data_IF_183619147260
#
_entry.id   IF_183619147260
#
_cell.length_a   1.000
_cell.length_b   1.000
_cell.length_c   1.000
_cell.angle_alpha   90.00
_cell.angle_beta   90.00
_cell.angle_gamma   90.00
#
_symmetry.space_group_name_H-M   'P 1'
#
loop_
_entity.id
_entity.type
_entity.pdbx_description
1 polymer ?
#
# COMPACT_ATOMS: atom_id res chain seq x y z
N UNK A 1 25.69 -6.84 20.62
CA UNK A 1 27.02 -8.28 20.40
C UNK A 1 25.76 -9.43 20.50
N UNK A 2 25.70 -10.60 19.69
CA UNK A 2 25.01 -11.85 20.14
C UNK A 2 25.88 -12.44 21.04
N UNK A 3 25.13 -13.28 21.73
CA UNK A 3 25.65 -14.29 22.34
C UNK A 3 25.04 -15.85 22.48
N UNK A 4 25.81 -16.43 22.76
CA UNK A 4 25.37 -18.15 22.47
C UNK A 4 26.09 -18.92 23.76
N UNK A 5 25.45 -19.35 24.28
CA UNK A 5 25.85 -20.17 25.38
C UNK A 5 26.44 -21.79 24.48
N UNK A 6 27.69 -22.20 24.82
CA UNK A 6 27.97 -23.17 24.55
C UNK A 6 28.76 -24.26 25.36
N UNK A 7 28.66 -25.33 25.37
CA UNK A 7 29.05 -26.60 25.94
C UNK A 7 29.18 -27.59 25.15
N UNK A 8 30.12 -28.75 25.77
CA UNK A 8 30.40 -29.86 24.87
C UNK A 8 30.26 -30.94 26.21
N UNK A 9 29.21 -31.92 26.38
CA UNK A 9 29.26 -33.14 27.25
C UNK A 9 28.80 -34.30 26.94
N UNK A 10 29.35 -35.27 27.57
CA UNK A 10 28.92 -37.21 27.91
C UNK A 10 27.84 -37.12 28.33
N UNK A 11 27.24 -38.28 27.82
CA UNK A 11 26.22 -38.74 28.27
C UNK A 11 25.91 -40.29 27.74
N UNK A 12 25.45 -41.38 29.04
CA UNK A 12 25.17 -42.38 28.71
C UNK A 12 23.94 -42.81 28.51
N UNK A 13 23.17 -43.51 27.19
CA UNK A 13 21.97 -44.05 27.18
C UNK A 13 22.16 -45.37 26.14
N UNK A 14 20.98 -46.45 27.20
CA UNK A 14 21.45 -47.54 26.93
C UNK A 14 22.46 -48.01 27.11
N UNK A 15 23.82 -47.97 27.78
CA UNK A 15 24.42 -48.80 27.99
C UNK A 15 25.73 -47.98 27.41
N UNK A 16 25.61 -47.43 25.87
CA UNK A 16 26.48 -46.71 25.13
C UNK A 16 27.23 -44.90 25.88
N UNK A 17 28.09 -44.79 25.42
CA UNK A 17 28.34 -43.73 25.84
C UNK A 17 28.57 -42.35 24.53
N UNK A 18 27.75 -41.41 24.54
CA UNK A 18 28.05 -40.46 23.42
C UNK A 18 27.99 -39.04 24.20
N UNK A 19 28.76 -38.33 22.76
CA UNK A 19 29.17 -36.95 23.23
C UNK A 19 28.01 -35.91 22.15
N UNK A 20 27.57 -34.68 22.86
CA UNK A 20 27.18 -33.79 22.18
C UNK A 20 27.36 -32.30 22.44
N UNK A 21 27.32 -31.29 21.46
CA UNK A 21 27.59 -29.87 21.61
C UNK A 21 26.33 -29.02 21.48
N UNK A 22 25.67 -29.57 21.48
CA UNK A 22 23.71 -29.20 21.44
C UNK A 22 23.61 -28.62 22.65
N UNK A 23 23.41 -27.28 23.08
CA UNK A 23 22.74 -26.96 24.21
C UNK A 23 21.16 -26.95 24.45
N UNK A 24 20.54 -26.47 23.37
CA UNK A 24 19.33 -26.23 23.19
C UNK A 24 18.69 -26.95 21.77
N UNK A 25 17.35 -26.72 21.51
CA UNK A 25 16.77 -27.00 20.49
C UNK A 25 17.54 -25.68 19.46
N UNK A 26 17.03 -24.61 20.01
CA UNK A 26 17.66 -23.26 18.71
C UNK A 26 19.15 -23.03 18.89
N UNK A 27 19.88 -23.48 18.01
CA UNK A 27 21.02 -23.55 17.78
C UNK A 27 21.85 -22.13 16.82
N UNK A 28 21.36 -21.10 17.39
CA UNK A 28 21.68 -20.03 17.21
C UNK A 28 22.25 -19.04 18.06
N UNK A 29 22.99 -17.80 17.81
CA UNK A 29 23.52 -16.87 18.40
C UNK A 29 22.40 -15.52 18.50
N UNK A 30 22.00 -15.27 19.56
CA UNK A 30 21.11 -13.99 19.67
C UNK A 30 20.91 -12.97 20.87
N UNK A 31 20.64 -11.88 20.53
CA UNK A 31 20.53 -11.01 21.58
C UNK A 31 18.79 -10.64 22.47
N UNK A 32 18.21 -11.72 21.68
CA UNK A 32 16.47 -11.58 22.34
C UNK A 32 16.47 -12.25 23.42
N UNK A 33 16.39 -11.59 24.80
CA UNK A 33 16.12 -11.89 26.39
C UNK A 33 17.36 -12.20 26.53
N UNK A 34 17.16 -12.82 27.85
CA UNK A 34 18.55 -13.36 28.64
C UNK A 34 18.48 -14.61 28.75
N UNK A 35 17.92 -15.50 27.66
CA UNK A 35 17.84 -16.77 27.46
C UNK A 35 19.07 -17.92 27.16
N UNK A 36 20.19 -16.81 26.61
CA UNK A 36 21.51 -17.23 26.81
C UNK A 36 22.82 -17.07 27.29
N UNK A 37 22.57 -15.59 28.05
CA UNK A 37 23.22 -15.32 29.41
C UNK A 37 22.51 -16.87 30.35
N UNK A 38 21.46 -16.82 30.91
CA UNK A 38 20.93 -17.60 31.91
C UNK A 38 21.56 -19.29 31.40
N UNK A 39 21.23 -19.40 30.65
CA UNK A 39 21.85 -20.84 30.41
C UNK A 39 23.39 -20.97 30.73
N UNK A 40 24.09 -20.00 29.91
CA UNK A 40 25.83 -19.84 30.28
C UNK A 40 25.84 -19.47 31.82
N UNK A 41 25.46 -18.97 32.28
CA UNK A 41 25.31 -18.37 33.79
C UNK A 41 25.10 -20.30 34.57
N UNK A 42 24.09 -20.36 34.26
CA UNK A 42 23.91 -22.14 34.68
C UNK A 42 24.61 -23.04 34.54
N UNK A 43 25.42 -23.30 33.29
CA UNK A 43 26.57 -24.19 33.14
C UNK A 43 27.69 -24.17 33.35
N UNK A 44 27.81 -22.82 33.25
CA UNK A 44 29.29 -22.27 34.25
C UNK A 44 29.10 -22.62 35.82
N UNK A 45 27.96 -22.95 36.32
CA UNK A 45 27.96 -23.17 37.85
C UNK A 45 28.38 -24.92 37.84
N UNK A 46 27.86 -25.36 36.98
CA UNK A 46 28.11 -26.92 36.68
C UNK A 46 29.78 -27.29 36.19
N UNK A 47 30.12 -26.28 35.42
CA UNK A 47 31.83 -26.63 34.69
C UNK A 47 32.48 -26.67 35.71
N UNK A 48 33.07 -28.14 35.36
CA UNK A 48 34.09 -28.78 36.61
C UNK A 48 33.69 -29.44 37.70
N UNK A 49 32.27 -29.69 38.37
CA UNK A 49 31.75 -30.24 39.54
C UNK A 49 31.50 -31.89 38.82
N UNK A 50 31.68 -32.45 39.49
CA UNK A 50 30.88 -34.26 39.22
C UNK A 50 29.24 -33.96 39.07
N UNK A 51 28.61 -33.11 39.02
CA UNK A 51 27.65 -33.54 39.60
C UNK A 51 26.54 -32.89 38.28
N UNK A 52 25.99 -34.57 38.12
CA UNK A 52 25.38 -35.14 36.49
C UNK A 52 24.15 -33.73 36.58
N UNK A 53 24.22 -33.40 35.34
CA UNK A 53 23.21 -32.31 34.51
C UNK A 53 22.52 -33.03 33.92
N UNK A 54 20.83 -33.04 33.27
CA UNK A 54 20.10 -33.52 32.86
C UNK A 54 20.41 -33.15 31.76
N UNK A 55 19.90 -34.29 30.52
CA UNK A 55 20.16 -33.71 29.03
C UNK A 55 18.70 -34.69 28.88
N UNK A 56 18.27 -34.46 27.33
CA UNK A 56 17.29 -34.80 26.20
C UNK A 56 17.79 -35.61 25.41
N UNK A 57 17.51 -36.91 25.37
CA UNK A 57 18.17 -38.18 24.11
C UNK A 57 17.28 -37.99 23.00
N UNK A 58 17.07 -38.17 21.87
CA UNK A 58 16.11 -38.47 20.74
C UNK A 58 16.29 -39.94 21.09
N UNK A 59 15.25 -41.09 21.41
CA UNK A 59 15.11 -42.38 21.54
C UNK A 59 15.08 -43.10 19.98
N UNK A 60 15.06 -42.48 18.82
CA UNK A 60 15.56 -42.87 17.59
C UNK A 60 16.74 -42.88 17.15
N UNK A 61 17.64 -41.63 17.62
CA UNK A 61 18.75 -41.32 17.13
C UNK A 61 19.67 -40.93 18.52
N UNK A 62 20.06 -42.14 19.03
CA UNK A 62 20.74 -41.24 20.38
C UNK A 62 22.05 -40.78 20.17
N UNK A 63 22.67 -40.40 19.42
CA UNK A 63 23.37 -39.28 19.26
C UNK A 63 23.42 -37.59 18.98
N UNK A 64 21.47 -37.96 19.05
CA UNK A 64 21.12 -36.54 19.26
C UNK A 64 20.83 -36.28 20.29
N UNK A 65 21.45 -35.37 21.47
CA UNK A 65 21.10 -35.04 22.88
C UNK A 65 20.72 -33.16 23.06
N UNK A 66 19.98 -32.83 23.54
CA UNK A 66 20.20 -31.45 23.98
C UNK A 66 19.82 -31.20 25.53
N UNK A 67 20.15 -30.43 26.12
CA UNK A 67 20.52 -29.83 27.59
C UNK A 67 19.26 -28.96 28.20
N UNK A 68 18.72 -28.10 26.95
CA UNK A 68 17.35 -27.22 27.08
C UNK A 68 16.24 -27.91 26.15
N UNK A 69 14.78 -28.62 26.49
CA UNK A 69 14.22 -28.81 25.19
C UNK A 69 12.87 -27.51 25.40
N UNK A 70 13.29 -26.49 26.10
CA UNK A 70 12.25 -25.18 26.37
C UNK A 70 12.01 -25.03 24.84
N UNK A 71 10.98 -24.72 24.22
CA UNK A 71 10.48 -23.65 22.79
C UNK A 71 10.61 -22.00 23.46
N UNK A 72 11.04 -20.98 22.96
CA UNK A 72 11.17 -19.83 23.37
C UNK A 72 9.60 -19.18 22.46
N UNK A 73 9.06 -19.06 23.37
CA UNK A 73 7.38 -18.60 22.49
C UNK A 73 7.23 -16.99 22.06
N UNK A 74 8.37 -16.17 22.64
CA UNK A 74 9.04 -15.06 22.06
C UNK A 74 8.98 -15.00 20.92
N UNK A 75 9.94 -15.48 20.88
CA UNK A 75 10.94 -15.95 19.15
C UNK A 75 10.40 -16.22 18.40
N UNK A 76 9.26 -17.61 18.75
CA UNK A 76 8.53 -18.37 17.70
C UNK A 76 7.42 -17.27 17.29
N UNK A 77 6.63 -16.59 17.95
CA UNK A 77 5.69 -15.32 17.67
C UNK A 77 6.17 -14.49 16.85
N UNK A 78 7.68 -13.77 17.11
CA UNK A 78 8.34 -13.10 16.49
C UNK A 78 8.30 -14.00 14.44
N UNK A 79 8.75 -14.88 14.75
CA UNK A 79 9.21 -15.42 13.76
C UNK A 79 7.46 -15.73 12.55
N UNK A 80 6.47 -16.16 13.38
CA UNK A 80 5.16 -16.57 13.07
C UNK A 80 4.73 -14.65 12.12
N UNK A 81 5.04 -13.95 13.25
CA UNK A 81 4.73 -12.12 12.36
C UNK A 81 5.74 -11.76 10.68
N UNK A 82 6.42 -12.63 11.31
CA UNK A 82 7.87 -11.86 10.23
C UNK A 82 7.03 -12.90 8.86
N UNK A 83 6.75 -14.41 9.08
CA UNK A 83 6.41 -15.09 8.15
C UNK A 83 4.59 -14.66 7.70
N UNK A 84 4.38 -14.45 8.22
CA UNK A 84 2.77 -13.64 7.82
C UNK A 84 2.79 -12.94 6.86
N UNK A 85 3.94 -11.56 7.98
CA UNK A 85 3.72 -10.51 6.82
C UNK A 85 4.47 -10.39 5.52
N UNK A 86 5.70 -11.16 5.50
CA UNK A 86 6.43 -11.32 4.20
C UNK A 86 5.89 -12.16 3.09
N UNK A 87 5.17 -13.74 3.45
CA UNK A 87 4.54 -14.66 3.69
C UNK A 87 3.39 -13.71 2.53
N UNK A 88 2.41 -13.25 3.29
CA UNK A 88 1.13 -12.31 3.01
C UNK A 88 1.69 -11.59 1.57
N UNK A 89 2.35 -10.80 2.01
CA UNK A 89 3.18 -9.56 0.87
C UNK A 89 3.37 -10.81 -0.37
N UNK A 90 4.50 -11.17 -0.68
CA UNK A 90 4.64 -12.41 -1.32
C UNK A 90 3.98 -12.69 -2.33
N UNK A 91 2.74 -13.59 -1.25
CA UNK A 91 0.91 -14.70 -2.15
C UNK A 91 0.59 -12.98 -2.88
N UNK A 92 0.48 -12.01 -1.92
CA UNK A 92 0.09 -10.93 -3.40
C UNK A 92 0.81 -10.00 -4.40
N UNK A 93 1.93 -10.12 -4.39
CA UNK A 93 2.63 -9.51 -5.16
C UNK A 93 2.63 -11.00 -6.72
N UNK A 94 2.43 -12.06 -6.31
CA UNK A 94 2.45 -13.65 -7.50
C UNK A 94 0.73 -13.10 -7.64
N UNK A 95 -0.01 -12.91 -6.83
CA UNK A 95 -1.35 -12.39 -7.23
C UNK A 95 -1.56 -11.33 -8.40
N UNK A 96 -0.86 -10.03 -7.53
CA UNK A 96 -0.87 -8.90 -8.52
C UNK A 96 -0.47 -9.20 -10.02
N UNK A 97 0.46 -9.78 -9.67
CA UNK A 97 1.67 -9.97 -11.13
C UNK A 97 0.63 -10.99 -12.18
N UNK A 98 0.02 -12.27 -11.41
CA UNK A 98 -1.01 -12.78 -12.38
C UNK A 98 -2.22 -12.53 -12.94
N UNK A 99 -2.85 -10.91 -12.57
CA UNK A 99 -4.01 -10.41 -12.37
C UNK A 99 -3.38 -9.60 -13.64
N UNK A 100 -2.30 -9.04 -13.24
CA UNK A 100 -1.32 -7.88 -14.60
C UNK A 100 -1.78 -8.12 -15.74
N UNK A 101 -0.80 -9.61 -15.81
CA UNK A 101 -0.55 -10.87 -16.93
C UNK A 101 -2.17 -10.91 -17.79
N UNK A 102 -2.98 -10.89 -17.07
CA UNK A 102 -4.17 -11.07 -17.75
C UNK A 102 -4.72 -9.70 -18.69
N UNK A 103 -4.83 -8.41 -17.39
CA UNK A 103 -4.77 -7.22 -17.93
C UNK A 103 -4.11 -6.74 -19.18
N UNK A 104 -2.74 -7.33 -19.01
CA UNK A 104 -2.11 -7.12 -20.31
C UNK A 104 -2.47 -7.63 -21.78
N UNK A 105 -3.05 -8.85 -21.69
CA UNK A 105 -3.13 -10.05 -22.39
C UNK A 105 -4.77 -9.47 -23.12
N UNK A 106 -5.30 -9.12 -22.44
CA UNK A 106 -6.83 -8.74 -23.12
C UNK A 106 -6.43 -7.24 -23.45
N UNK A 107 -6.01 -6.66 -23.19
CA UNK A 107 -5.63 -5.10 -23.68
C UNK A 107 -4.41 -5.09 -25.39
N UNK A 108 -3.95 -6.15 -25.41
CA UNK A 108 -3.27 -6.43 -26.89
C UNK A 108 -4.33 -7.08 -27.37
N UNK A 109 -5.04 -7.69 -27.11
CA UNK A 109 -6.54 -8.65 -27.89
C UNK A 109 -7.11 -7.62 -28.05
N UNK A 110 -7.48 -6.01 -27.55
CA UNK A 110 -8.02 -4.83 -28.00
C UNK A 110 -7.28 -4.13 -29.08
N UNK A 111 -6.08 -3.75 -28.73
CA UNK A 111 -5.29 -3.07 -29.62
C UNK A 111 -5.38 -3.87 -31.02
N UNK A 112 -5.24 -5.22 -31.06
CA UNK A 112 -5.48 -5.74 -32.27
C UNK A 112 -6.90 -5.39 -32.87
N UNK A 113 -7.85 -5.58 -32.02
CA UNK A 113 -9.52 -6.15 -32.31
C UNK A 113 -9.84 -3.93 -32.83
N UNK A 114 -9.20 -3.30 -32.41
CA UNK A 114 -9.66 -1.80 -32.80
C UNK A 114 -8.39 -0.92 -32.64
N UNK A 115 -7.53 -0.77 -33.77
CA UNK A 115 -6.43 -0.53 -34.53
C UNK A 115 -6.58 1.26 -34.45
N UNK A 116 -6.43 1.96 -34.15
CA UNK A 116 -6.25 3.84 -34.09
C UNK A 116 -7.12 3.91 -32.88
N UNK A 117 -8.06 3.13 -32.29
CA UNK A 117 -8.86 3.91 -31.38
C UNK A 117 -8.73 3.42 -29.73
N UNK A 118 -6.89 3.85 -29.03
CA UNK A 118 -6.84 3.66 -28.01
C UNK A 118 -7.31 3.60 -27.02
N UNK A 119 -8.47 4.20 -26.59
CA UNK A 119 -9.31 4.70 -25.60
C UNK A 119 -10.77 3.28 -25.69
N UNK A 120 -10.43 2.35 -26.67
CA UNK A 120 -10.94 0.80 -26.80
C UNK A 120 -10.25 -0.07 -26.38
N UNK A 121 -8.95 0.27 -26.11
CA UNK A 121 -8.07 -0.76 -25.02
C UNK A 121 -8.31 -0.72 -23.58
N UNK A 122 -8.32 0.24 -23.34
CA UNK A 122 -8.92 0.17 -21.61
C UNK A 122 -10.41 -0.11 -21.96
N UNK A 123 -11.32 -1.64 -20.94
CA UNK A 123 -12.40 -1.59 -20.48
C UNK A 123 -13.03 -0.69 -19.87
N UNK A 124 -12.49 0.00 -19.01
CA UNK A 124 -13.14 1.05 -18.08
C UNK A 124 -13.29 2.14 -19.02
N UNK A 125 -12.53 2.28 -19.64
CA UNK A 125 -12.77 3.53 -21.32
C UNK A 125 -13.83 3.66 -21.77
N UNK A 126 -13.71 2.26 -22.56
CA UNK A 126 -14.46 1.65 -23.83
C UNK A 126 -16.31 1.98 -22.80
N UNK A 127 -15.95 1.72 -21.95
CA UNK A 127 -17.88 1.73 -21.38
C UNK A 127 -18.30 2.99 -21.00
N UNK A 128 -17.07 3.95 -21.12
CA UNK A 128 -17.99 5.42 -20.86
C UNK A 128 -18.13 5.38 -19.34
N UNK A 129 -18.04 4.75 -18.28
CA UNK A 129 -18.07 4.17 -17.26
C UNK A 129 -16.85 4.19 -16.13
N UNK A 130 -16.42 5.00 -15.78
CA UNK A 130 -15.02 5.02 -14.83
C UNK A 130 -15.30 5.24 -13.14
N UNK A 131 -14.85 4.00 -13.04
CA UNK A 131 -14.76 4.06 -11.55
C UNK A 131 -13.76 4.93 -10.46
N UNK A 132 -14.01 5.71 -9.24
CA UNK A 132 -13.02 5.95 -9.26
C UNK A 132 -11.91 5.20 -7.96
N UNK A 133 -10.61 5.78 -7.43
CA UNK A 133 -9.53 5.32 -7.06
C UNK A 133 -10.07 4.95 -5.68
N UNK A 134 -11.11 5.45 -5.28
CA UNK A 134 -11.06 5.77 -3.36
C UNK A 134 -11.19 4.01 -2.87
N UNK A 135 -11.65 3.00 -3.49
CA UNK A 135 -11.12 1.73 -3.22
C UNK A 135 -10.22 1.27 -2.94
N UNK A 136 -9.56 1.46 -4.28
CA UNK A 136 -7.97 1.11 -4.09
C UNK A 136 -7.17 1.55 -3.24
N UNK A 137 -7.37 2.94 -2.78
CA UNK A 137 -6.70 4.36 -1.70
C UNK A 137 -6.98 3.67 -0.65
N UNK A 138 -8.50 3.02 0.23
CA UNK A 138 -8.91 2.45 1.28
C UNK A 138 -7.61 1.07 1.57
N UNK A 139 -8.08 -0.05 0.67
CA UNK A 139 -7.67 -0.80 0.45
C UNK A 139 -6.03 -0.87 0.70
N UNK A 140 -5.45 0.19 -0.46
CA UNK A 140 -3.53 -0.23 -0.46
C UNK A 140 -3.39 0.46 0.66
N UNK A 141 -4.06 1.48 1.71
CA UNK A 141 -4.17 2.03 2.89
C UNK A 141 -4.12 1.14 4.20
N UNK A 142 -5.22 0.19 4.30
CA UNK A 142 -5.28 -1.13 5.63
C UNK A 142 -4.56 -1.70 5.06
N UNK A 143 -3.49 -2.30 4.41
CA UNK A 143 -2.85 -3.17 3.69
C UNK A 143 -1.66 -2.22 4.60
N UNK A 144 -0.57 -1.24 3.65
CA UNK A 144 0.11 -0.75 4.34
C UNK A 144 0.02 -0.26 5.97
N UNK A 145 -0.94 -0.02 6.17
CA UNK A 145 -0.71 0.24 7.59
C UNK A 145 -0.91 -1.12 8.67
N UNK A 146 -1.37 -2.04 7.87
CA UNK A 146 -1.40 -2.79 8.55
C UNK A 146 -0.33 -4.09 8.62
N UNK A 147 0.76 -4.19 7.64
CA UNK A 147 1.43 -4.58 7.36
C UNK A 147 2.47 -3.79 8.52
N UNK A 148 2.87 -2.12 8.15
CA UNK A 148 3.92 -2.09 9.07
C UNK A 148 3.64 -2.05 10.51
N UNK A 149 2.27 -1.83 11.19
CA UNK A 149 2.00 -2.36 12.77
C UNK A 149 2.16 -3.60 13.12
N UNK A 150 2.10 -4.85 12.00
CA UNK A 150 2.46 -6.04 12.44
C UNK A 150 3.75 -6.32 12.81
N UNK A 151 4.12 -5.70 12.23
CA UNK A 151 5.90 -5.66 12.28
C UNK A 151 6.55 -4.90 13.96
N UNK A 152 6.35 -3.39 13.50
CA UNK A 152 6.63 -2.69 14.62
C UNK A 152 6.43 -2.68 15.95
N UNK A 153 4.65 -2.98 16.03
CA UNK A 153 4.45 -3.13 17.13
C UNK A 153 4.58 -4.55 18.01
N UNK A 154 4.99 -5.87 17.80
CA UNK A 154 5.76 -6.97 18.43
C UNK A 154 7.17 -6.46 18.36
N UNK A 155 7.70 -5.52 17.36
CA UNK A 155 9.36 -5.51 17.71
C UNK A 155 9.65 -4.55 18.89
N UNK A 156 8.97 -3.58 18.95
CA UNK A 156 8.84 -2.18 19.64
C UNK A 156 8.29 -2.94 21.41
N UNK A 157 7.69 -4.21 21.28
CA UNK A 157 7.21 -4.43 22.46
C UNK A 157 8.27 -5.62 23.04
N UNK A 158 9.46 -6.22 21.73
CA UNK A 158 10.10 -6.75 22.58
C UNK A 158 11.37 -6.32 22.81
N UNK A 159 12.23 -5.18 22.17
CA UNK A 159 13.09 -4.28 22.15
C UNK A 159 13.12 -3.32 23.22
N UNK A 160 11.94 -2.75 23.25
CA UNK A 160 11.74 -1.59 24.11
C UNK A 160 12.12 -1.62 25.97
N UNK A 161 11.46 -2.90 25.99
CA UNK A 161 11.28 -3.51 27.59
C UNK A 161 12.92 -4.03 28.43
N UNK A 162 13.67 -5.03 26.98
CA UNK A 162 15.01 -5.17 26.92
C UNK A 162 15.86 -3.99 27.52
N UNK A 163 16.33 -3.20 26.47
CA UNK A 163 16.93 -2.24 26.49
C UNK A 163 17.00 -0.91 27.84
N UNK A 164 15.75 -1.32 28.06
CA UNK A 164 15.40 -0.39 29.02
C UNK A 164 16.12 -1.22 30.26
N UNK A 165 15.75 -2.46 30.80
CA UNK A 165 16.47 -2.76 31.87
C UNK A 165 18.16 -3.21 31.68
N UNK A 166 18.44 -2.92 30.54
CA UNK A 166 20.04 -3.00 30.20
C UNK A 166 20.48 -1.62 30.56
N UNK A 167 19.57 -0.89 30.51
CA UNK A 167 19.93 0.71 31.08
C UNK A 167 19.94 1.81 29.73
N UNK A 168 19.82 1.09 28.75
CA UNK A 168 19.79 1.64 27.33
C UNK A 168 18.56 2.84 27.00
N UNK A 169 18.63 3.81 27.25
CA UNK A 169 17.72 4.88 27.42
C UNK A 169 17.15 5.21 25.48
N UNK A 170 18.78 5.20 24.97
CA UNK A 170 18.29 5.10 23.16
C UNK A 170 17.40 4.42 22.24
N UNK A 171 16.81 3.69 23.36
CA UNK A 171 16.14 2.16 22.54
C UNK A 171 14.45 2.70 22.42
N UNK A 172 14.32 3.71 23.45
CA UNK A 172 12.85 4.87 23.38
C UNK A 172 12.97 5.34 21.60
N UNK A 173 14.13 5.46 21.18
CA UNK A 173 14.15 5.70 19.80
C UNK A 173 13.05 4.64 18.91
N UNK A 174 12.80 3.60 19.40
CA UNK A 174 12.38 2.20 18.57
C UNK A 174 10.89 2.56 18.58
N UNK A 175 10.39 3.12 19.19
CA UNK A 175 8.84 4.01 19.43
C UNK A 175 8.76 4.60 18.41
N UNK A 176 9.21 5.53 17.66
CA UNK A 176 9.18 6.37 16.37
C UNK A 176 8.30 5.30 15.44
N UNK A 177 9.02 3.93 15.11
CA UNK A 177 8.03 2.94 14.68
C UNK A 177 6.60 2.85 14.63
N UNK A 178 6.13 2.51 15.72
CA UNK A 178 4.80 2.20 16.07
C UNK A 178 4.02 3.55 15.94
N UNK A 179 4.54 4.90 16.28
CA UNK A 179 3.62 5.95 16.58
C UNK A 179 3.74 6.52 14.69
N UNK A 180 4.86 6.18 13.87
CA UNK A 180 4.57 6.37 12.79
C UNK A 180 2.99 5.45 12.34
N UNK A 181 2.83 4.01 12.91
CA UNK A 181 2.19 3.08 12.48
C UNK A 181 0.86 3.58 12.85
N UNK A 182 0.72 4.39 13.83
CA UNK A 182 -0.58 5.08 14.45
C UNK A 182 -0.66 6.18 13.23
N UNK A 183 -0.33 7.01 13.01
CA UNK A 183 -0.46 7.49 12.26
C UNK A 183 -0.92 7.32 10.52
N UNK A 184 -0.43 6.10 9.86
CA UNK A 184 -0.52 5.49 8.59
C UNK A 184 -1.90 4.65 9.42
N UNK A 185 -2.08 3.77 10.56
CA UNK A 185 -3.55 3.11 11.04
C UNK A 185 -4.69 4.48 10.91
N UNK A 186 -4.63 5.70 11.72
CA UNK A 186 -5.12 7.17 11.61
C UNK A 186 -5.76 7.50 9.71
N UNK A 187 -4.93 7.19 8.88
CA UNK A 187 -4.78 7.31 7.78
C UNK A 187 -5.93 6.50 7.10
N UNK A 188 -5.39 5.18 7.06
CA UNK A 188 -6.44 3.98 6.80
C UNK A 188 -7.85 4.22 7.22
N UNK A 189 -8.00 4.19 8.06
CA UNK A 189 -9.35 5.01 8.93
C UNK A 189 -10.06 6.28 8.40
N UNK A 190 -9.72 6.55 8.28
CA UNK A 190 -10.01 8.51 6.99
C UNK A 190 -10.35 7.62 5.77
N UNK A 191 -9.55 6.80 5.24
CA UNK A 191 -9.68 6.29 3.74
C UNK A 191 -10.76 5.08 3.64
N UNK A 192 -11.25 4.50 4.81
CA UNK A 192 -11.84 3.62 4.80
C UNK A 192 -13.66 4.23 5.11
N UNK A 193 -13.19 5.18 5.91
CA UNK A 193 -14.43 5.89 6.20
C UNK A 193 -15.29 6.80 4.98
N UNK A 194 -14.24 7.51 4.28
CA UNK A 194 -14.58 8.27 2.80
C UNK A 194 -14.90 6.96 2.51
N UNK A 195 -14.76 6.07 2.08
CA UNK A 195 -15.05 4.85 0.78
C UNK A 195 -16.73 4.42 1.35
N UNK A 196 -16.82 3.97 2.49
CA UNK A 196 -18.12 3.91 2.96
C UNK A 196 -18.92 4.99 3.10
N UNK A 197 -18.59 5.98 3.36
CA UNK A 197 -19.52 7.24 3.18
C UNK A 197 -20.05 7.33 1.82
N UNK A 198 -19.27 7.41 1.27
CA UNK A 198 -19.36 8.11 -0.91
C UNK A 198 -19.48 6.73 -1.55
N UNK A 199 -18.99 5.92 -0.96
CA UNK A 199 -19.29 4.07 -2.14
C UNK A 199 -17.51 4.85 -2.64
N UNK A 200 -18.23 3.86 -4.25
CA UNK A 200 -17.21 3.66 -5.34
C UNK A 200 -18.06 5.02 -6.39
N UNK A 201 -17.73 6.15 -6.83
CA UNK A 201 -18.26 7.25 -7.07
C UNK A 201 -17.45 6.56 -8.37
N UNK A 202 -18.56 6.74 -9.87
CA UNK A 202 -19.29 7.07 -10.88
C UNK A 202 -18.80 8.33 -11.84
N UNK A 203 -17.91 8.28 -13.03
CA UNK A 203 -17.74 9.18 -13.64
C UNK A 203 -18.84 8.18 -15.11
N UNK A 204 -19.71 8.65 -15.14
CA UNK A 204 -20.53 8.58 -16.52
C UNK A 204 -20.04 9.78 -17.75
N UNK A 205 -19.26 9.35 -18.60
CA UNK A 205 -18.87 10.35 -19.82
C UNK A 205 -20.16 10.27 -20.40
N UNK A 206 -20.32 12.00 -21.25
CA UNK A 206 -21.61 11.77 -22.03
C UNK A 206 -21.10 11.54 -23.73
N UNK A 207 -19.82 11.30 -24.12
CA UNK A 207 -18.80 11.11 -25.18
C UNK A 207 -17.27 10.12 -24.76
N UNK A 208 -17.07 9.04 -25.53
CA UNK A 208 -15.82 8.55 -25.32
C UNK A 208 -14.88 8.23 -26.53
N UNK A 209 -13.98 9.21 -26.65
CA UNK A 209 -13.17 10.04 -25.44
C UNK A 209 -13.35 11.22 -25.72
N UNK A 210 -13.15 11.79 -24.47
CA UNK A 210 -13.10 13.58 -24.73
C UNK A 210 -12.01 13.97 -26.05
N UNK A 211 -12.55 14.41 -26.21
CA UNK A 211 -12.20 15.81 -27.16
C UNK A 211 -11.17 16.64 -27.32
N UNK A 212 -9.70 16.79 -27.66
CA UNK A 212 -9.15 17.39 -28.16
C UNK A 212 -9.53 18.54 -28.74
N UNK A 213 -9.79 19.85 -28.13
CA UNK A 213 -10.55 21.21 -29.02
C UNK A 213 -11.97 20.60 -28.76
N UNK A 214 -12.21 20.25 -27.97
CA UNK A 214 -13.94 20.03 -27.46
C UNK A 214 -13.92 20.14 -26.64
N UNK A 215 -15.26 19.21 -25.66
CA UNK A 215 -15.79 19.09 -24.41
C UNK A 215 -15.47 17.98 -23.98
N UNK A 216 -15.33 17.49 -22.47
CA UNK A 216 -15.31 16.38 -21.92
C UNK A 216 -16.74 16.57 -21.26
N UNK A 217 -17.77 16.09 -21.68
CA UNK A 217 -19.06 16.28 -20.49
C UNK A 217 -19.60 15.00 -19.85
N UNK A 218 -20.20 14.73 -18.74
CA UNK A 218 -20.38 13.75 -17.90
C UNK A 218 -21.00 14.33 -16.69
N UNK A 219 -21.21 13.04 -16.18
CA UNK A 219 -21.90 13.20 -15.23
C UNK A 219 -21.68 12.33 -13.77
N UNK A 220 -20.86 13.12 -12.45
CA UNK A 220 -20.24 12.33 -11.70
C UNK A 220 -21.26 11.95 -10.45
N UNK A 221 -21.64 10.11 -10.02
CA UNK A 221 -22.65 9.94 -9.36
C UNK A 221 -21.85 9.57 -8.27
N UNK A 222 -22.36 9.55 -6.96
CA UNK A 222 -22.17 8.97 -6.13
C UNK A 222 -23.08 8.62 -4.51
N UNK A 223 -22.86 7.58 -4.31
CA UNK A 223 -23.86 7.35 -3.38
C UNK A 223 -24.27 7.20 -1.92
N UNK A 224 -23.79 8.76 -2.19
CA UNK A 224 -23.83 9.44 -1.11
C UNK A 224 -24.50 10.92 -1.39
N UNK A 225 -25.39 11.52 -0.44
CA UNK A 225 -26.14 12.45 -0.22
C UNK A 225 -25.15 13.58 0.19
N UNK A 226 -24.73 14.20 -0.92
CA UNK A 226 -23.78 15.39 -0.82
C UNK A 226 -24.34 16.46 -0.20
N UNK A 227 -23.82 17.04 0.93
CA UNK A 227 -24.10 18.45 1.24
C UNK A 227 -22.60 19.11 1.45
N UNK A 228 -22.33 19.74 0.15
CA UNK A 228 -21.46 20.97 0.67
C UNK A 228 -21.56 22.24 1.30
N UNK A 229 -20.87 22.38 1.57
CA UNK A 229 -20.68 23.75 2.06
C UNK A 229 -20.61 24.90 1.08
N UNK A 230 -19.39 24.58 0.23
CA UNK A 230 -19.15 26.12 -0.60
C UNK A 230 -19.54 25.27 -1.78
N UNK A 231 -20.09 23.94 -2.81
CA UNK A 231 -20.50 23.68 -3.79
C UNK A 231 -19.04 22.21 -3.66
N UNK A 232 -19.01 21.72 -5.33
CA UNK A 232 -18.33 20.96 -5.53
C UNK A 232 -17.20 21.02 -6.46
N UNK A 233 -15.98 21.66 -6.13
CA UNK A 233 -14.85 21.61 -7.19
C UNK A 233 -14.48 20.60 -7.47
N UNK A 234 -14.19 20.89 -9.01
CA UNK A 234 -13.71 19.71 -10.12
C UNK A 234 -12.86 20.37 -10.44
N UNK A 235 -11.50 19.51 -11.04
CA UNK A 235 -10.62 19.90 -11.29
C UNK A 235 -9.85 18.83 -12.38
N UNK A 236 -9.83 19.28 -13.79
CA UNK A 236 -9.22 18.61 -14.36
C UNK A 236 -7.62 18.98 -15.15
N UNK A 237 -6.75 17.93 -14.31
CA UNK A 237 -5.60 17.87 -14.98
C UNK A 237 -5.36 16.98 -16.34
N UNK A 238 -4.12 17.85 -17.19
CA UNK A 238 -3.19 17.14 -17.81
C UNK A 238 -2.29 16.65 -17.32
N UNK A 239 -1.75 15.88 -17.14
CA UNK A 239 0.16 15.34 -16.03
C UNK A 239 0.92 14.60 -17.04
N UNK A 240 1.67 15.14 -16.73
CA UNK A 240 3.24 14.17 -17.41
C UNK A 240 4.02 13.40 -16.57
N UNK A 241 3.84 12.14 -16.71
CA UNK A 241 4.39 11.51 -15.48
C UNK A 241 5.92 10.23 -16.40
N UNK A 242 6.93 10.52 -15.18
CA UNK A 242 7.99 9.89 -15.81
C UNK A 242 9.01 9.35 -14.46
N UNK A 243 9.69 8.29 -14.67
CA UNK A 243 10.45 7.94 -14.11
C UNK A 243 11.60 7.89 -14.84
N UNK A 244 12.61 8.22 -13.53
CA UNK A 244 13.97 8.33 -13.79
C UNK A 244 14.81 7.86 -12.99
N UNK A 245 15.58 7.31 -13.42
CA UNK A 245 16.55 6.36 -12.51
C UNK A 245 16.50 4.47 -12.83
N UNK A 246 17.43 3.84 -12.55
CA UNK A 246 17.21 2.49 -12.94
C UNK A 246 17.50 1.38 -11.50
N UNK A 247 17.03 0.66 -11.03
CA UNK A 247 16.58 -0.39 -10.03
C UNK A 247 16.77 0.33 -8.70
N UNK A 248 17.52 1.14 -7.80
CA UNK A 248 16.80 1.35 -6.38
C UNK A 248 16.77 2.55 -6.35
N UNK A 249 17.14 3.39 -7.17
CA UNK A 249 17.22 4.46 -7.20
C UNK A 249 16.23 4.93 -8.55
N UNK A 250 15.28 4.41 -8.96
CA UNK A 250 13.58 4.70 -9.98
C UNK A 250 12.89 5.72 -8.59
N UNK A 251 13.14 7.23 -9.22
CA UNK A 251 12.04 7.98 -8.87
C UNK A 251 11.16 7.99 -10.14
N UNK A 252 9.92 9.25 -9.31
CA UNK A 252 8.82 9.03 -10.21
C UNK A 252 8.03 10.24 -10.18
N UNK A 253 8.28 10.97 -11.19
CA UNK A 253 7.85 12.54 -11.34
C UNK A 253 6.44 13.03 -12.11
N UNK A 254 5.73 14.00 -11.19
CA UNK A 254 4.77 14.17 -12.02
C UNK A 254 4.75 16.23 -12.35
N UNK A 255 4.42 15.87 -13.84
CA UNK A 255 4.24 17.99 -14.15
C UNK A 255 2.90 18.20 -14.58
N UNK A 256 2.42 19.02 -14.06
CA UNK A 256 1.26 19.65 -14.08
C UNK A 256 1.30 20.06 -15.65
N UNK A 257 0.47 19.88 -16.70
CA UNK A 257 0.97 20.73 -18.35
C UNK A 257 -0.18 21.64 -18.67
N UNK A 258 -1.48 21.26 -17.96
CA UNK A 258 -2.59 22.01 -18.45
C UNK A 258 -3.41 21.70 -17.06
N UNK A 259 -4.31 22.90 -16.36
CA UNK A 259 -5.14 22.87 -15.63
C UNK A 259 -6.13 23.07 -15.71
N UNK A 260 -7.71 23.13 -15.27
CA UNK A 260 -8.76 23.79 -15.42
C UNK A 260 -9.69 23.52 -14.15
N UNK A 261 -10.06 24.56 -13.85
CA UNK A 261 -10.70 24.23 -11.86
C UNK A 261 -12.20 24.87 -12.70
N UNK A 262 -13.36 24.38 -12.36
CA UNK A 262 -14.56 24.68 -12.14
C UNK A 262 -15.45 24.39 -10.73
N UNK A 263 -16.17 25.42 -9.89
CA UNK A 263 -16.78 25.29 -8.62
C UNK A 263 -18.49 24.75 -9.31
N UNK A 264 -19.10 23.42 -8.71
CA UNK A 264 -20.54 23.65 -9.23
C UNK A 264 -21.06 23.55 -7.78
N UNK A 265 -22.50 24.72 -8.03
CA UNK A 265 -22.95 25.42 -6.60
C UNK A 265 -24.07 24.35 -6.60
N UNK A 266 -24.04 24.60 -5.19
CA UNK A 266 -25.14 23.13 -4.32
C UNK A 266 -26.65 23.18 -5.11
N UNK A 267 -26.96 24.54 -5.57
CA UNK A 267 -28.45 24.53 -6.72
C UNK A 267 -28.30 23.42 -8.03
N UNK A 268 -27.28 23.99 -8.26
CA UNK A 268 -26.91 22.84 -9.61
C UNK A 268 -27.06 21.00 -9.55
N UNK A 269 -26.47 20.62 -7.93
CA UNK A 269 -26.42 19.31 -8.24
C UNK A 269 -27.95 18.45 -8.40
N UNK A 270 -28.16 17.40 -8.87
CA UNK A 270 -29.12 16.59 -8.70
C UNK A 270 -29.64 15.42 -7.83
N UNK A 271 -30.03 16.03 -6.55
CA UNK A 271 -29.84 15.53 -5.47
C UNK A 271 -31.53 13.88 -5.63
N UNK A 272 -31.08 13.37 -5.43
CA UNK A 272 -32.19 11.79 -5.33
C UNK A 272 -31.99 11.46 -4.22
N UNK A 273 -32.87 10.36 -3.55
CA UNK A 273 -33.43 10.24 -2.24
C UNK A 273 -31.76 9.81 -1.73
N UNK A 274 -31.10 8.97 -2.49
CA UNK A 274 -29.63 7.90 -1.90
C UNK A 274 -28.40 8.20 -2.74
N UNK A 275 -28.25 9.36 -3.73
CA UNK A 275 -27.37 9.57 -4.84
C UNK A 275 -27.20 11.19 -4.78
N UNK A 276 -26.35 11.58 -5.77
CA UNK A 276 -25.91 13.15 -6.26
C UNK A 276 -25.19 12.66 -7.34
N UNK A 277 -25.60 13.32 -8.31
CA UNK A 277 -25.28 13.55 -9.32
C UNK A 277 -24.49 15.41 -9.81
N UNK A 278 -23.48 15.15 -9.85
CA UNK A 278 -22.63 16.26 -10.17
C UNK A 278 -22.43 16.08 -11.81
N UNK A 279 -22.87 17.60 -12.19
CA UNK A 279 -22.66 17.77 -13.72
C UNK A 279 -21.28 18.09 -13.66
N UNK A 280 -20.71 17.61 -14.63
CA UNK A 280 -19.20 17.72 -15.18
C UNK A 280 -19.18 18.25 -16.62
N UNK A 281 -18.75 19.46 -16.78
CA UNK A 281 -18.13 20.12 -18.55
C UNK A 281 -17.06 21.15 -17.89
N UNK A 282 -15.97 20.55 -19.41
CA UNK A 282 -14.67 21.07 -19.51
C UNK A 282 -14.73 21.40 -21.11
N UNK A 283 -14.18 22.46 -21.20
CA UNK A 283 -13.65 22.60 -22.43
C UNK A 283 -11.90 22.47 -23.20
N UNK A 284 -11.23 21.24 -23.25
CA UNK A 284 -10.33 20.79 -23.17
C UNK A 284 -9.12 22.17 -24.80
N UNK A 285 -8.42 22.46 -24.44
CA UNK A 285 -7.45 23.44 -25.27
C UNK A 285 -6.96 22.46 -26.94
N UNK A 286 -7.24 22.61 -28.10
CA UNK A 286 -6.74 22.11 -28.92
C UNK A 286 -5.30 21.34 -28.95
N UNK A 287 -4.20 22.40 -28.44
CA UNK A 287 -3.24 21.99 -28.40
C UNK A 287 -2.46 21.20 -27.14
N UNK A 288 -3.87 20.69 -26.56
CA UNK A 288 -2.99 20.18 -25.17
C UNK A 288 -2.54 18.87 -25.78
N UNK A 289 -1.64 17.68 -24.73
CA UNK A 289 -1.06 17.11 -25.19
C UNK A 289 -2.23 15.62 -24.85
N UNK A 290 -2.61 14.67 -25.52
CA UNK A 290 -3.57 13.71 -25.40
C UNK A 290 -3.20 12.75 -24.52
N UNK A 291 -3.98 12.12 -24.51
CA UNK A 291 -3.50 10.69 -23.07
C UNK A 291 -2.48 9.76 -24.05
N UNK A 292 -1.04 9.47 -23.51
CA UNK A 292 -0.26 8.51 -23.70
C UNK A 292 0.21 7.29 -22.80
N UNK A 293 0.12 6.53 -22.70
CA UNK A 293 -0.13 5.46 -22.28
C UNK A 293 0.86 4.06 -22.78
N UNK A 294 1.61 4.77 -23.89
CA UNK A 294 2.29 3.59 -24.44
C UNK A 294 4.01 3.12 -24.25
N UNK A 295 4.33 4.22 -22.91
CA UNK A 295 5.50 3.79 -22.75
C UNK A 295 5.55 4.05 -21.17
N UNK A 296 5.50 3.30 -19.77
CA UNK A 296 5.14 3.01 -18.74
C UNK A 296 6.04 3.64 -18.43
N UNK A 297 7.30 4.73 -18.64
CA UNK A 297 8.08 5.18 -17.94
C UNK A 297 8.00 6.57 -18.19
N UNK A 298 7.35 6.79 -19.38
CA UNK A 298 6.83 8.14 -19.63
C UNK A 298 5.03 8.04 -19.99
N UNK A 299 4.39 8.79 -19.40
CA UNK A 299 3.13 8.60 -19.65
C UNK A 299 2.54 10.11 -19.50
N UNK A 300 1.24 10.07 -20.26
CA UNK A 300 0.23 11.52 -20.15
C UNK A 300 -0.85 11.06 -19.89
N UNK A 301 -1.25 11.22 -18.74
CA UNK A 301 -3.03 11.37 -18.24
C UNK A 301 -3.50 12.12 -18.14
N UNK A 302 -5.05 12.46 -18.09
CA UNK A 302 -5.92 13.68 -17.47
C UNK A 302 -6.78 12.83 -16.28
N UNK A 303 -6.13 13.54 -15.22
CA UNK A 303 -7.08 13.17 -13.97
C UNK A 303 -8.12 14.38 -14.05
N UNK A 304 -9.68 14.03 -13.70
CA UNK A 304 -10.83 14.89 -12.87
C UNK A 304 -10.76 14.36 -11.83
N UNK A 305 -10.64 15.31 -10.88
CA UNK A 305 -11.00 15.34 -9.51
C UNK A 305 -11.80 15.88 -8.88
N UNK A 306 -12.84 15.55 -7.81
CA UNK A 306 -14.00 16.11 -7.57
C UNK A 306 -13.97 15.95 -6.43
N UNK A 307 -13.64 17.47 -5.26
CA UNK A 307 -13.99 17.57 -3.99
C UNK A 307 -14.94 18.65 -3.19
N UNK A 308 -15.33 18.09 -2.12
CA UNK A 308 -16.48 18.95 -1.53
C UNK A 308 -16.35 19.01 0.07
N UNK A 309 -16.12 20.13 0.98
CA UNK A 309 -16.13 19.99 2.16
C UNK A 309 -17.36 20.05 2.91
N UNK A 310 -17.45 18.78 3.37
CA UNK A 310 -18.40 17.84 4.10
C UNK A 310 -18.70 17.74 5.58
N UNK A 311 -19.89 17.72 6.38
CA UNK A 311 -19.72 17.37 7.68
C UNK A 311 -18.99 16.17 7.67
N UNK A 312 -17.79 16.07 8.72
CA UNK A 312 -17.04 14.62 9.11
C UNK A 312 -16.01 14.59 8.20
N UNK A 313 -16.01 13.31 6.93
CA UNK A 313 -14.96 13.32 5.98
C UNK A 313 -15.43 13.49 5.22
N UNK A 314 -14.27 14.51 4.13
CA UNK A 314 -14.43 15.63 2.66
C UNK A 314 -14.95 14.54 2.01
N UNK A 315 -15.50 14.95 1.05
CA UNK A 315 -15.94 14.13 -0.04
C UNK A 315 -14.58 14.39 -1.05
N UNK A 316 -14.19 13.58 -1.73
CA UNK A 316 -13.08 13.43 -2.87
C UNK A 316 -12.94 11.92 -3.49
N UNK A 317 -13.12 12.12 -4.82
CA UNK A 317 -13.25 11.28 -5.85
C UNK A 317 -12.27 11.67 -7.44
N UNK A 318 -11.16 10.54 -7.92
CA UNK A 318 -10.07 11.12 -8.92
C UNK A 318 -10.71 10.03 -9.82
N UNK A 319 -10.62 10.09 -11.12
CA UNK A 319 -10.94 9.81 -12.20
C UNK A 319 -9.91 9.78 -13.17
N UNK A 320 -9.41 8.72 -13.74
CA UNK A 320 -8.95 9.06 -15.09
C UNK A 320 -8.85 8.27 -16.36
N UNK A 321 -9.77 9.93 -16.93
CA UNK A 321 -9.95 9.90 -17.95
C UNK A 321 -9.47 9.83 -19.56
N UNK A 322 -10.10 9.37 -20.41
CA UNK A 322 -9.07 9.30 -21.74
C UNK A 322 -9.79 10.58 -22.79
N UNK A 323 -8.82 11.29 -22.76
CA UNK A 323 -8.69 12.31 -23.65
C UNK A 323 -7.59 12.29 -25.00
N UNK A 324 -8.04 12.51 -25.95
CA UNK A 324 -7.24 12.10 -28.00
C UNK A 324 -7.78 13.04 -28.68
N UNK A 325 -6.61 13.43 -29.48
CA UNK A 325 -7.30 13.86 -31.42
C UNK A 325 -8.63 12.48 -31.55
N UNK A 326 -9.27 13.35 -31.81
CA UNK A 326 -10.81 12.82 -32.87
C UNK A 326 -10.91 13.41 -34.70
N UNK A 327 -11.67 12.88 -35.25
CA UNK A 327 -11.91 13.90 -36.17
C UNK A 327 -12.84 14.85 -36.06
N UNK A 328 -13.33 15.26 -34.52
CA UNK A 328 -13.96 16.23 -34.01
C UNK A 328 -13.21 16.85 -33.17
N UNK A 329 -11.93 16.77 -33.06
CA UNK A 329 -11.20 18.12 -32.64
C UNK A 329 -11.14 19.24 -33.64
N UNK A 330 -11.37 20.51 -33.27
CA UNK A 330 -11.58 21.71 -33.79
C UNK A 330 -10.30 22.35 -33.20
N UNK A 331 -9.53 23.77 -33.93
CA UNK A 331 -8.60 24.36 -33.21
C UNK A 331 -9.50 25.83 -33.05
N UNK A 332 -10.18 25.40 -33.65
CA UNK A 332 -11.50 26.65 -33.34
C UNK A 332 -12.22 26.88 -32.26
N UNK A 333 -12.18 25.84 -31.22
CA UNK A 333 -13.19 26.05 -29.90
C UNK A 333 -12.53 26.82 -28.70
N UNK A 334 -13.34 27.80 -28.53
CA UNK A 334 -13.20 28.69 -27.53
C UNK A 334 -12.53 28.17 -26.71
N UNK A 335 -11.32 27.77 -25.94
CA UNK A 335 -10.73 27.85 -24.81
C UNK A 335 -11.73 28.71 -23.59
N UNK A 336 -12.41 28.16 -22.79
CA UNK A 336 -13.18 28.93 -22.07
C UNK A 336 -12.22 29.65 -21.27
N UNK A 337 -13.10 31.38 -21.52
CA UNK A 337 -11.98 32.08 -20.95
C UNK A 337 -12.00 31.88 -19.23
N UNK A 338 -10.47 31.69 -19.18
CA UNK A 338 -9.54 31.66 -17.50
C UNK A 338 -10.38 32.15 -16.73
N UNK A 339 -10.63 31.94 -15.67
CA UNK A 339 -11.14 32.86 -14.52
C UNK A 339 -10.86 33.73 -13.99
N UNK A 340 -10.60 34.91 -14.35
CA UNK A 340 -9.33 36.52 -14.20
C UNK A 340 -9.07 36.08 -12.71
N UNK A 341 -8.50 35.60 -11.84
CA UNK A 341 -8.49 36.21 -10.37
C UNK A 341 -8.52 37.31 -10.61
N UNK A 342 -9.69 38.67 -9.89
CA UNK A 342 -9.49 40.10 -9.75
C UNK A 342 -8.74 39.75 -8.55
N UNK A 343 -7.57 40.00 -8.01
CA UNK A 343 -6.78 40.38 -6.98
C UNK A 343 -7.14 41.71 -6.24
N UNK A 344 -7.93 41.90 -5.38
CA UNK A 344 -8.11 43.44 -4.57
C UNK A 344 -7.83 42.93 -3.16
#
# INVERSE_FOLDING_TARGET
STYRATARYRYTYAGHEYTSDRVAIESGSDNIGSFQQDIDRELTHYEGTDIPFRCFVNPENPSQAVLYRQLRPGTLLLYAVFMLAFGGAGIGMIAGALYGRRSVRNENRLREQYPGQPWQWNTAWASGTINSSNRAIAFAALLFAGFWNLITFPLAAFIVPQGLRDGQTAVLLALLFPAVGLGLAAWAVVAVVRWRKYGDSLFEMASVPGVLGGPLAGVIRTKARLRPEDGVNLTLNCIRRWSTGTGKNRSTEERILWRDTRTIQRDALKLDMAETAIPVQFAIPFDAEQTDDDTPSDRILWRLEATAATPGVDFSAQFEVPVFHTLESRADSPAGEPAIETGE
#
